data_IF_759077094636
#
_entry.id   IF_759077094636
#
_cell.length_a   1.000
_cell.length_b   1.000
_cell.length_c   1.000
_cell.angle_alpha   90.00
_cell.angle_beta   90.00
_cell.angle_gamma   90.00
#
_symmetry.space_group_name_H-M   'P 1'
#
loop_
_entity.id
_entity.type
_entity.pdbx_description
1 polymer ?
#
# COMPACT_ATOMS: atom_id res chain seq x y z
N UNK A 1 2.08 1.32 1.26
CA UNK A 1 0.65 2.24 -0.01
C UNK A 1 0.33 1.53 -1.17
N UNK A 2 1.50 1.13 -2.20
CA UNK A 2 1.33 0.42 -3.17
C UNK A 2 0.55 -1.02 -3.45
N UNK A 3 1.05 -1.62 -2.66
CA UNK A 3 0.56 -2.84 -2.42
C UNK A 3 -0.75 -3.09 -1.87
N UNK A 4 -1.24 -1.95 -1.31
CA UNK A 4 -2.93 -1.58 -0.74
C UNK A 4 -3.78 -1.25 -2.32
N UNK A 5 -3.11 -0.43 -3.01
CA UNK A 5 -3.74 -0.16 -4.29
C UNK A 5 -3.75 -1.25 -5.27
N UNK A 6 -2.60 -2.15 -5.48
CA UNK A 6 -2.31 -3.57 -5.95
C UNK A 6 -3.65 -4.69 -5.61
N UNK A 7 -3.63 -4.43 -4.34
CA UNK A 7 -4.85 -5.63 -3.80
C UNK A 7 -6.27 -4.94 -4.22
N UNK A 8 -6.62 -3.39 -4.37
CA UNK A 8 -7.99 -3.22 -4.67
C UNK A 8 -8.04 -3.13 -6.24
N UNK A 9 -7.04 -2.95 -7.18
CA UNK A 9 -6.96 -3.11 -8.77
C UNK A 9 -6.95 -3.78 -8.74
N UNK A 10 -6.78 -5.03 -8.63
CA UNK A 10 -6.75 -6.71 -8.60
C UNK A 10 -7.28 -7.45 -8.12
N UNK A 11 -8.26 -7.35 -7.19
CA UNK A 11 -9.35 -7.04 -6.34
C UNK A 11 -10.15 -9.02 -7.50
N UNK A 12 -10.51 -9.70 -6.66
CA UNK A 12 -11.22 -10.97 -7.67
C UNK A 12 -10.66 -11.29 -9.09
N UNK A 13 -9.40 -11.06 -9.37
CA UNK A 13 -8.62 -10.94 -10.24
C UNK A 13 -8.96 -10.46 -11.71
N UNK A 14 -9.46 -9.27 -11.23
CA UNK A 14 -9.75 -8.29 -12.34
C UNK A 14 -8.61 -7.95 -13.14
N UNK A 15 -9.00 -7.97 -14.21
CA UNK A 15 -7.94 -7.34 -15.61
C UNK A 15 -8.35 -6.13 -16.27
N UNK A 16 -7.23 -5.71 -17.00
CA UNK A 16 -7.64 -4.42 -17.70
C UNK A 16 -6.82 -4.64 -18.87
N UNK A 17 -7.76 -4.76 -20.23
CA UNK A 17 -7.65 -4.82 -21.80
C UNK A 17 -6.58 -3.65 -22.27
N UNK A 18 -6.49 -1.91 -21.70
CA UNK A 18 -6.11 -0.88 -21.98
C UNK A 18 -5.58 0.05 -20.64
N UNK A 19 -4.26 0.13 -20.95
CA UNK A 19 -3.51 1.17 -20.40
C UNK A 19 -4.23 1.92 -19.34
N UNK A 20 -5.17 2.83 -20.32
CA UNK A 20 -6.25 3.63 -19.63
C UNK A 20 -7.16 3.06 -18.90
N UNK A 21 -7.51 2.04 -18.94
CA UNK A 21 -8.53 1.47 -18.33
C UNK A 21 -7.87 1.33 -16.74
N UNK A 22 -6.40 0.75 -17.52
CA UNK A 22 -5.78 0.17 -15.48
C UNK A 22 -5.38 1.92 -15.02
N UNK A 23 -5.18 2.61 -15.25
CA UNK A 23 -4.66 4.34 -14.90
C UNK A 23 -5.88 4.90 -14.22
N UNK A 24 -7.26 4.54 -14.76
CA UNK A 24 -8.18 4.70 -14.13
C UNK A 24 -8.91 4.41 -13.12
N UNK A 25 -8.26 2.70 -12.86
CA UNK A 25 -9.06 1.99 -11.51
C UNK A 25 -7.44 2.38 -10.56
N UNK A 26 -6.47 2.52 -10.88
CA UNK A 26 -5.56 3.24 -9.87
C UNK A 26 -5.55 4.44 -9.12
N UNK A 27 -6.28 5.21 -10.17
CA UNK A 27 -6.70 6.71 -9.30
C UNK A 27 -8.30 6.35 -8.74
N UNK A 28 -9.12 5.62 -9.24
CA UNK A 28 -10.52 5.16 -8.34
C UNK A 28 -9.90 4.28 -7.00
N UNK A 29 -9.24 3.39 -7.04
CA UNK A 29 -8.63 2.99 -5.84
C UNK A 29 -7.57 4.30 -4.84
N UNK A 30 -7.51 4.58 -5.03
CA UNK A 30 -6.46 6.15 -5.26
C UNK A 30 -7.48 6.77 -3.96
N UNK A 31 -8.42 7.35 -4.59
CA UNK A 31 -9.56 7.96 -4.07
C UNK A 31 -10.13 7.17 -2.79
N UNK A 32 -10.37 6.27 -3.47
CA UNK A 32 -10.94 4.96 -1.72
C UNK A 32 -10.53 4.63 -0.88
N UNK A 33 -8.94 5.13 -0.97
CA UNK A 33 -8.40 5.15 0.58
C UNK A 33 -8.63 5.92 1.23
N UNK A 34 -9.21 5.35 2.80
CA UNK A 34 -9.47 6.39 3.89
C UNK A 34 -8.45 6.95 4.62
N UNK A 35 -8.29 7.70 5.13
CA UNK A 35 -7.26 8.50 5.83
C UNK A 35 -7.47 7.95 6.94
N UNK A 36 -7.86 7.45 7.45
CA UNK A 36 -7.58 6.50 8.58
C UNK A 36 -5.88 5.12 8.15
N UNK A 37 -6.48 4.88 7.27
CA UNK A 37 -5.43 3.81 6.55
C UNK A 37 -4.27 4.69 6.42
N UNK A 38 -3.66 5.96 5.96
CA UNK A 38 -2.43 6.45 6.11
C UNK A 38 -2.11 6.75 7.08
N UNK A 39 -3.02 7.31 7.79
CA UNK A 39 -2.39 7.44 9.33
C UNK A 39 -2.14 6.32 10.37
N UNK A 40 -2.84 5.10 9.75
CA UNK A 40 -2.35 4.20 10.68
C UNK A 40 -1.14 3.27 9.97
N UNK A 41 -0.46 3.97 8.63
CA UNK A 41 0.50 3.26 7.97
C UNK A 41 1.29 4.27 8.82
N UNK A 42 1.37 6.29 8.75
CA UNK A 42 2.06 6.36 9.36
C UNK A 42 2.65 6.16 10.95
N UNK A 43 1.78 6.19 11.86
CA UNK A 43 1.39 5.49 13.02
C UNK A 43 2.00 4.38 13.43
N UNK A 44 2.73 3.43 12.01
CA UNK A 44 3.14 2.38 12.39
C UNK A 44 4.59 2.46 11.93
N UNK A 45 5.04 3.98 11.80
CA UNK A 45 6.94 4.06 10.95
C UNK A 45 7.45 4.07 12.44
N UNK A 46 7.35 4.30 13.53
CA UNK A 46 8.21 4.31 15.06
C UNK A 46 8.12 3.18 15.27
N UNK A 47 7.55 2.29 15.01
CA UNK A 47 7.60 0.81 15.30
C UNK A 47 8.54 -0.19 14.25
N UNK A 48 8.70 0.21 13.06
CA UNK A 48 9.42 -0.89 11.91
C UNK A 48 10.85 0.01 11.93
N UNK A 49 11.09 1.76 12.97
CA UNK A 49 12.30 2.19 13.05
C UNK A 49 12.92 1.15 14.13
N UNK A 50 12.41 1.12 15.49
CA UNK A 50 12.81 0.28 16.22
C UNK A 50 13.07 -1.18 15.65
N UNK A 51 12.49 -1.18 15.27
CA UNK A 51 12.82 -3.16 14.49
C UNK A 51 13.79 -2.97 13.98
N UNK A 52 14.18 -2.44 13.41
CA UNK A 52 15.53 -1.59 12.17
C UNK A 52 16.72 -1.59 12.85
N UNK A 53 16.04 -0.92 14.17
CA UNK A 53 17.67 -0.84 15.37
C UNK A 53 17.77 -1.55 15.88
N UNK A 54 16.92 -2.41 16.12
CA UNK A 54 16.97 -3.67 17.08
C UNK A 54 17.77 -5.17 16.09
N UNK A 55 17.69 -4.58 14.96
CA UNK A 55 18.65 -5.71 13.81
C UNK A 55 19.56 -4.94 13.07
N UNK A 56 20.31 -3.95 13.99
CA UNK A 56 21.15 -3.87 13.10
C UNK A 56 21.51 -3.07 12.22
N UNK A 57 20.16 -3.01 11.75
CA UNK A 57 19.77 -2.23 10.45
C UNK A 57 19.32 -3.49 9.59
N UNK A 58 19.48 -4.54 9.84
CA UNK A 58 18.93 -5.59 9.05
C UNK A 58 17.67 -5.59 8.69
N UNK A 59 16.97 -6.41 7.76
CA UNK A 59 16.15 -6.38 7.47
C UNK A 59 14.79 -6.71 8.33
N UNK A 60 13.55 -6.29 8.32
CA UNK A 60 12.44 -6.52 9.19
C UNK A 60 11.11 -7.05 8.47
N UNK A 61 10.03 -7.42 9.35
CA UNK A 61 9.12 -8.55 8.48
C UNK A 61 8.45 -7.21 8.40
N UNK A 62 7.99 -6.19 7.39
CA UNK A 62 7.21 -5.43 7.37
C UNK A 62 6.41 -5.51 5.80
#
# INVERSE_FOLDING_TARGET
MWGIIVCHVFRNKKQYNTVDDLKTAILEAWDQIDDNTIQNLVKSMPRRIFEVIRNDGGPINY
#
